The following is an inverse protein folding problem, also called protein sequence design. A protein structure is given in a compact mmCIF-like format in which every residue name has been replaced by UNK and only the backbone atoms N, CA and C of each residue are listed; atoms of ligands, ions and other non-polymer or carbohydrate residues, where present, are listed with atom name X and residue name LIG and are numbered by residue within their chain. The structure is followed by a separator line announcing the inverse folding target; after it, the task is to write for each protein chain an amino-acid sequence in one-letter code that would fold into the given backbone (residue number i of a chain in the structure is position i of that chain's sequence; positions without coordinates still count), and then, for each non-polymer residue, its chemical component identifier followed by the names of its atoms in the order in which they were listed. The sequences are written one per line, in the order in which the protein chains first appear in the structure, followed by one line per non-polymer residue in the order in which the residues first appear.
data_IF_914050755863
#
_entry.id   IF_914050755863
#
_cell.length_a   1.000
_cell.length_b   1.000
_cell.length_c   1.000
_cell.angle_alpha   90.00
_cell.angle_beta   90.00
_cell.angle_gamma   90.00
#
_symmetry.space_group_name_H-M   'P 1'
#
loop_
_entity.id
_entity.type
_entity.pdbx_description
1 polymer ?
#
# COMPACT_ATOMS: atom_id res chain seq x y z
N UNK A 1 -16.61 11.95 -0.99
CA UNK A 1 -16.56 11.14 -0.97
C UNK A 1 -16.89 10.50 -2.21
N UNK A 2 -15.72 9.94 -2.36
CA UNK A 2 -16.42 8.84 -4.29
C UNK A 2 -17.45 8.08 -4.21
N UNK A 3 -18.43 8.53 -5.10
CA UNK A 3 -19.63 7.58 -4.70
C UNK A 3 -19.85 7.07 -6.04
N UNK A 4 -18.67 6.73 -6.80
CA UNK A 4 -18.24 5.45 -7.80
C UNK A 4 -17.34 4.49 -7.63
N UNK A 5 -17.79 3.63 -8.10
CA UNK A 5 -17.06 2.58 -7.77
C UNK A 5 -16.88 2.05 -9.39
N UNK A 6 -15.83 1.02 -9.67
CA UNK A 6 -16.14 0.43 -11.58
C UNK A 6 -15.16 -0.94 -10.95
N UNK A 7 -15.61 -2.18 -11.86
CA UNK A 7 -15.25 -3.45 -11.69
C UNK A 7 -15.13 -3.64 -12.91
N UNK A 8 -13.81 -4.60 -13.62
CA UNK A 8 -13.47 -4.54 -15.21
C UNK A 8 -12.94 -5.62 -14.99
N UNK A 9 -13.52 -6.64 -15.81
CA UNK A 9 -13.07 -7.81 -15.59
C UNK A 9 -13.36 -8.10 -17.63
N UNK A 10 -12.56 -9.51 -17.92
CA UNK A 10 -12.92 -10.04 -19.20
C UNK A 10 -13.37 -11.33 -19.50
N UNK A 11 -14.46 -11.42 -20.13
CA UNK A 11 -15.02 -12.79 -20.54
C UNK A 11 -14.41 -13.65 -21.10
N UNK A 12 -12.81 -14.05 -20.93
CA UNK A 12 -11.76 -14.96 -21.52
C UNK A 12 -12.39 -16.70 -20.95
N UNK A 13 -11.83 -17.41 -21.75
CA UNK A 13 -11.42 -19.10 -21.37
C UNK A 13 -10.67 -19.01 -20.64
N UNK A 14 -10.82 -19.01 -19.33
CA UNK A 14 -10.24 -19.43 -18.36
C UNK A 14 -9.55 -17.93 -17.43
N UNK A 15 -10.32 -18.20 -16.17
CA UNK A 15 -9.54 -18.35 -14.89
C UNK A 15 -10.61 -17.12 -14.07
N UNK A 16 -10.73 -17.54 -12.65
CA UNK A 16 -11.35 -16.79 -11.70
C UNK A 16 -10.20 -16.24 -11.20
N UNK A 17 -9.70 -15.01 -11.56
CA UNK A 17 -8.60 -13.81 -10.95
C UNK A 17 -9.22 -12.95 -10.68
N UNK A 18 -9.28 -12.74 -9.23
CA UNK A 18 -9.32 -11.30 -8.64
C UNK A 18 -8.00 -10.36 -9.02
N UNK A 19 -8.78 -9.31 -9.08
CA UNK A 19 -7.40 -8.49 -9.16
C UNK A 19 -6.85 -7.94 -7.90
N UNK A 20 -4.99 -7.96 -7.88
CA UNK A 20 -4.70 -7.98 -6.83
C UNK A 20 -4.22 -6.37 -6.37
N UNK A 21 -4.44 -5.73 -5.67
CA UNK A 21 -3.46 -4.34 -4.94
C UNK A 21 -2.57 -4.72 -4.08
N UNK A 22 -1.67 -3.85 -4.13
CA UNK A 22 -0.43 -3.81 -3.04
C UNK A 22 -0.05 -2.24 -3.15
N UNK A 23 -0.24 -2.01 -1.64
CA UNK A 23 0.38 -0.67 -1.36
C UNK A 23 1.76 -1.70 -0.50
N UNK A 24 2.77 -0.55 -0.27
CA UNK A 24 4.17 -0.96 0.16
C UNK A 24 3.97 -0.12 2.07
N UNK A 25 3.84 -0.29 3.07
CA UNK A 25 3.74 0.08 4.16
C UNK A 25 4.81 -0.29 5.35
N UNK A 26 5.00 0.68 5.78
CA UNK A 26 5.95 0.75 7.25
C UNK A 26 5.23 1.41 8.57
N UNK A 27 5.69 0.05 9.55
CA UNK A 27 5.48 0.81 11.04
C UNK A 27 6.24 2.10 11.48
N UNK A 28 7.07 2.31 10.78
CA UNK A 28 7.83 3.38 11.06
C UNK A 28 7.63 4.73 10.24
N UNK A 29 6.47 5.08 9.65
CA UNK A 29 6.14 5.77 8.93
C UNK A 29 6.80 6.27 7.47
N UNK A 30 6.85 7.24 7.24
CA UNK A 30 7.47 7.73 5.74
C UNK A 30 9.42 7.13 6.34
N UNK A 31 9.62 6.73 5.77
CA UNK A 31 10.88 5.95 5.21
C UNK A 31 12.11 6.75 4.63
N UNK A 32 12.69 7.79 5.58
CA UNK A 32 13.74 9.15 4.70
C UNK A 32 14.74 9.02 5.62
N UNK A 33 16.11 9.35 5.22
CA UNK A 33 17.18 9.99 5.86
C UNK A 33 17.84 11.30 5.07
N UNK A 34 18.67 11.84 6.07
CA UNK A 34 19.01 12.81 5.73
C UNK A 34 20.80 12.74 6.35
N UNK A 35 21.80 13.98 6.24
CA UNK A 35 22.73 13.60 6.29
C UNK A 35 23.17 15.17 6.79
N UNK A 36 24.22 15.38 7.47
CA UNK A 36 24.55 16.69 7.68
C UNK A 36 25.80 17.20 6.59
N UNK A 37 26.93 16.00 6.49
CA UNK A 37 27.87 16.28 5.56
C UNK A 37 28.45 14.88 5.34
N UNK A 38 29.15 14.95 4.23
CA UNK A 38 30.10 13.70 3.94
C UNK A 38 31.29 14.02 3.70
N UNK A 39 32.67 13.46 4.34
CA UNK A 39 33.27 13.59 4.55
C UNK A 39 34.19 12.50 3.39
N UNK A 40 34.81 13.44 2.03
CA UNK A 40 35.54 12.64 1.20
C UNK A 40 36.47 11.93 1.13
N UNK A 41 37.10 12.40 1.92
CA UNK A 41 38.85 11.51 2.55
C UNK A 41 38.46 9.76 3.24
N UNK A 42 37.34 10.59 4.23
CA UNK A 42 37.16 8.97 4.71
C UNK A 42 35.95 8.04 4.69
N UNK A 43 35.49 8.57 3.75
CA UNK A 43 34.12 7.97 3.01
C UNK A 43 33.05 7.52 3.79
N UNK A 44 32.93 9.01 4.86
CA UNK A 44 32.08 8.65 5.67
C UNK A 44 31.19 9.83 5.85
N UNK A 45 29.52 9.89 6.08
CA UNK A 45 28.30 10.21 6.09
C UNK A 45 28.18 10.82 7.76
N UNK A 46 28.12 11.57 8.16
CA UNK A 46 28.15 12.62 9.79
C UNK A 46 26.44 12.93 9.38
N UNK A 47 26.31 13.13 10.96
CA UNK A 47 25.16 13.79 10.83
C UNK A 47 23.70 13.27 10.58
N UNK A 48 23.55 11.33 10.68
CA UNK A 48 22.81 10.83 10.00
C UNK A 48 21.55 10.91 10.75
N UNK A 49 20.16 11.09 10.14
CA UNK A 49 19.31 10.82 10.95
C UNK A 49 17.95 10.48 9.78
N UNK A 50 17.15 9.42 10.57
CA UNK A 50 17.16 8.42 11.44
C UNK A 50 18.83 7.69 11.41
N UNK A 51 19.42 7.26 12.15
CA UNK A 51 20.47 6.03 12.13
C UNK A 51 20.24 4.84 12.25
N UNK A 52 19.81 4.27 10.72
CA UNK A 52 19.39 3.28 10.78
C UNK A 52 20.26 1.72 11.16
N UNK A 53 21.35 2.12 11.59
CA UNK A 53 22.39 1.10 12.73
C UNK A 53 21.98 1.00 13.50
N UNK A 54 21.23 1.81 14.34
CA UNK A 54 20.72 1.74 15.79
C UNK A 54 19.39 0.96 15.99
N UNK A 55 19.32 -0.51 15.74
CA UNK A 55 18.18 -1.23 15.93
C UNK A 55 16.85 -0.71 16.56
N UNK A 56 16.62 0.71 16.85
CA UNK A 56 15.12 0.95 17.60
C UNK A 56 14.77 2.29 16.31
N UNK A 57 15.71 2.55 15.43
CA UNK A 57 15.37 2.98 13.88
C UNK A 57 15.62 2.22 13.26
N UNK A 58 15.34 0.84 13.11
CA UNK A 58 15.57 0.23 11.87
C UNK A 58 14.35 -0.04 11.31
N UNK A 59 13.84 1.10 9.98
CA UNK A 59 12.58 0.59 9.36
C UNK A 59 12.63 -0.96 8.82
N UNK A 60 11.23 -1.33 8.94
CA UNK A 60 10.58 -1.89 7.85
C UNK A 60 9.58 -1.99 6.69
N UNK A 61 10.00 -2.24 5.53
CA UNK A 61 8.95 -1.84 4.55
C UNK A 61 8.21 -3.46 4.37
N UNK A 62 7.07 -3.63 4.01
CA UNK A 62 6.18 -4.57 4.00
C UNK A 62 5.16 -4.37 2.74
N UNK A 63 4.80 -5.54 2.61
CA UNK A 63 3.64 -5.69 1.34
C UNK A 63 2.29 -5.80 1.87
N UNK A 64 1.93 -4.84 1.85
CA UNK A 64 0.57 -5.29 1.66
C UNK A 64 -0.56 -5.32 0.98
N UNK A 65 -0.90 -6.64 0.91
CA UNK A 65 -1.50 -6.96 -0.80
C UNK A 65 -2.99 -7.35 -0.30
N UNK A 66 -3.90 -7.07 -1.10
CA UNK A 66 -5.42 -7.11 -1.48
C UNK A 66 -5.90 -8.12 -2.39
N UNK A 67 -6.95 -8.62 -2.32
CA UNK A 67 -7.79 -9.28 -3.48
C UNK A 67 -9.34 -8.69 -3.58
N UNK A 68 -9.83 -8.33 -4.67
CA UNK A 68 -10.81 -7.40 -4.66
C UNK A 68 -11.85 -8.36 -4.31
N UNK A 69 -11.88 -9.82 -5.00
CA UNK A 69 -12.69 -10.83 -4.57
C UNK A 69 -12.52 -11.45 -2.90
N UNK A 70 -11.67 -11.22 -2.41
CA UNK A 70 -11.64 -11.68 -0.62
C UNK A 70 -12.02 -10.48 0.18
N UNK A 71 -11.72 -9.18 0.02
CA UNK A 71 -11.69 -8.33 0.56
C UNK A 71 -10.73 -8.64 1.48
N UNK A 72 -9.69 -9.44 2.04
CA UNK A 72 -8.91 -9.95 2.83
C UNK A 72 -7.53 -9.75 2.25
N UNK A 73 -6.47 -9.55 3.25
CA UNK A 73 -5.01 -9.50 3.09
C UNK A 73 -4.80 -10.85 2.01
N UNK A 74 -4.08 -10.75 1.51
CA UNK A 74 -3.23 -11.91 0.98
C UNK A 74 -1.49 -11.66 1.09
N UNK A 75 -1.51 -13.18 1.39
CA UNK A 75 0.39 -12.95 1.55
C UNK A 75 1.04 -14.12 0.95
N UNK A 76 1.90 -13.55 0.24
CA UNK A 76 2.74 -14.09 -0.63
C UNK A 76 3.37 -15.60 -0.49
N UNK A 77 3.26 -16.33 -1.57
CA UNK A 77 3.91 -17.65 -0.89
C UNK A 77 5.63 -17.45 -1.16
N UNK A 78 6.10 -16.58 -2.14
CA UNK A 78 7.45 -16.39 -2.18
C UNK A 78 7.55 -14.74 -2.77
N UNK A 79 8.71 -14.11 -2.24
CA UNK A 79 9.05 -13.09 -2.35
C UNK A 79 10.04 -12.41 -3.06
N UNK A 80 10.36 -11.94 -4.04
CA UNK A 80 11.48 -11.18 -4.47
C UNK A 80 12.38 -9.67 -4.07
N UNK A 81 13.17 -9.08 -3.72
CA UNK A 81 13.94 -7.81 -3.35
C UNK A 81 14.46 -7.35 -4.30
N UNK A 82 14.52 -6.19 -5.04
CA UNK A 82 15.42 -5.48 -5.71
C UNK A 82 15.75 -4.14 -4.91
N UNK A 83 17.22 -3.40 -4.99
CA UNK A 83 17.49 -2.57 -4.68
C UNK A 83 18.47 -1.85 -5.44
N UNK A 84 17.51 -0.76 -5.99
CA UNK A 84 18.44 0.22 -7.19
C UNK A 84 18.67 -0.46 -8.04
N UNK A 85 17.73 -1.71 -8.89
CA UNK A 85 18.03 -2.82 -9.65
C UNK A 85 18.27 -3.88 -9.51
N UNK A 86 19.09 -4.06 -8.40
CA UNK A 86 20.30 -5.23 -8.17
C UNK A 86 19.20 -6.19 -7.01
N UNK A 87 19.29 -7.42 -8.04
CA UNK A 87 18.11 -8.38 -7.61
C UNK A 87 18.76 -8.64 -5.98
N UNK A 88 18.25 -8.93 -4.76
CA UNK A 88 18.91 -9.31 -3.41
C UNK A 88 18.69 -10.66 -2.88
N UNK A 89 20.12 -11.23 -2.49
CA UNK A 89 19.39 -12.28 -2.36
C UNK A 89 20.00 -12.48 -0.77
N UNK A 90 20.10 -13.44 -0.25
CA UNK A 90 19.85 -13.86 1.54
C UNK A 90 20.41 -14.94 1.59
N UNK A 91 21.14 -14.65 3.05
CA UNK A 91 22.11 -15.99 3.59
C UNK A 91 20.85 -16.84 4.83
N UNK A 92 21.28 -17.54 5.32
CA UNK A 92 20.68 -18.68 6.13
C UNK A 92 20.05 -17.93 7.15
N UNK A 93 20.53 -16.94 8.08
CA UNK A 93 19.80 -15.39 8.33
C UNK A 93 18.86 -14.43 8.24
N UNK A 94 18.74 -14.41 7.30
CA UNK A 94 17.79 -13.74 6.22
C UNK A 94 18.17 -11.84 5.97
N UNK A 95 19.85 -12.09 6.08
CA UNK A 95 20.59 -11.06 5.76
C UNK A 95 21.23 -10.92 4.17
N UNK A 96 20.90 -9.61 3.92
CA UNK A 96 21.17 -9.56 2.07
C UNK A 96 22.69 -9.83 2.00
N UNK A 97 23.29 -10.87 0.80
CA UNK A 97 24.59 -10.82 0.68
C UNK A 97 25.36 -9.87 -0.27
N UNK A 98 24.76 -9.00 -1.08
CA UNK A 98 24.88 -8.04 -1.92
C UNK A 98 25.63 -6.79 -1.72
N UNK A 99 26.49 -6.36 -2.28
CA UNK A 99 27.46 -4.92 -1.87
C UNK A 99 26.34 -3.91 -2.08
N UNK A 100 26.25 -3.40 -1.29
CA UNK A 100 25.12 -1.89 -1.36
C UNK A 100 25.37 -1.46 -0.41
N UNK A 101 25.93 0.49 -0.99
CA UNK A 101 26.47 1.71 -0.32
C UNK A 101 28.01 1.15 0.12
N UNK A 102 28.74 0.45 -0.58
CA UNK A 102 30.12 -0.17 -0.27
C UNK A 102 30.28 -1.09 0.88
N UNK A 103 29.08 -1.82 1.33
CA UNK A 103 28.98 -2.87 2.13
C UNK A 103 28.00 -3.70 2.00
N UNK A 104 28.34 -5.02 2.97
CA UNK A 104 27.11 -5.95 2.63
C UNK A 104 26.69 -5.73 3.95
N UNK A 105 24.90 -6.29 3.58
CA UNK A 105 24.19 -6.69 4.96
C UNK A 105 23.07 -5.72 5.37
N UNK A 106 22.58 -5.10 4.38
CA UNK A 106 22.35 -3.67 4.35
C UNK A 106 20.52 -4.15 5.31
N UNK A 107 20.19 -5.21 4.48
CA UNK A 107 18.98 -5.64 4.15
C UNK A 107 18.43 -6.83 4.77
N UNK A 108 17.50 -7.43 5.53
CA UNK A 108 16.81 -8.81 6.40
C UNK A 108 15.34 -8.50 5.75
N UNK A 109 15.65 -9.77 4.71
CA UNK A 109 14.29 -10.73 4.54
C UNK A 109 13.47 -11.19 5.82
N UNK A 110 11.73 -10.76 5.57
CA UNK A 110 11.21 -11.41 6.35
C UNK A 110 10.09 -12.20 5.57
N UNK A 111 9.84 -13.65 5.64
CA UNK A 111 9.12 -14.18 5.03
C UNK A 111 7.85 -14.14 5.40
N UNK A 112 6.53 -13.92 4.39
CA UNK A 112 5.45 -14.01 4.78
C UNK A 112 4.80 -15.20 5.32
N UNK A 113 3.99 -15.25 6.43
CA UNK A 113 3.51 -16.42 7.01
C UNK A 113 2.20 -15.62 7.13
N UNK A 114 1.14 -16.42 6.25
CA UNK A 114 -0.81 -16.03 6.62
C UNK A 114 -0.83 -16.69 7.96
N UNK A 115 -0.70 -17.36 8.49
CA UNK A 115 -0.95 -18.19 9.86
C UNK A 115 -0.50 -17.04 11.07
N UNK A 116 0.51 -16.40 11.17
CA UNK A 116 0.31 -14.83 11.43
C UNK A 116 0.67 -14.21 11.68
N UNK A 117 0.43 -13.84 10.23
CA UNK A 117 -0.65 -12.11 9.91
C UNK A 117 0.58 -11.77 9.46
N UNK A 118 1.60 -12.18 9.01
CA UNK A 118 3.00 -11.86 8.69
C UNK A 118 3.20 -12.06 8.00
N UNK A 119 3.32 -10.19 6.89
CA UNK A 119 3.26 -9.83 6.12
C UNK A 119 5.17 -9.77 5.37
N UNK A 120 5.20 -10.08 3.93
CA UNK A 120 6.37 -10.20 3.63
C UNK A 120 7.23 -8.69 3.54
N UNK A 121 8.07 -8.54 4.37
CA UNK A 121 8.82 -7.70 4.30
C UNK A 121 10.31 -7.40 4.53
N UNK A 122 10.68 -6.01 4.62
CA UNK A 122 12.28 -5.82 3.78
C UNK A 122 12.52 -5.16 5.30
N UNK A 123 13.69 -5.44 5.98
CA UNK A 123 14.44 -4.81 7.14
C UNK A 123 15.18 -3.91 6.18
N UNK A 124 15.45 -2.60 7.02
CA UNK A 124 16.33 -1.89 6.56
C UNK A 124 17.41 -2.31 7.84
N UNK A 125 18.73 -2.49 8.05
CA UNK A 125 19.48 -2.66 9.09
C UNK A 125 21.20 -1.85 9.45
N UNK A 126 21.09 -0.95 7.73
CA UNK A 126 22.31 -0.14 7.96
C UNK A 126 21.86 1.41 7.13
N UNK A 127 22.44 2.38 7.64
CA UNK A 127 22.61 3.89 6.74
C UNK A 127 22.32 3.76 4.70
N UNK A 128 21.77 3.99 4.56
CA UNK A 128 21.78 3.92 2.94
C UNK A 128 22.39 5.46 2.49
N UNK A 129 22.89 6.15 3.37
CA UNK A 129 24.06 7.15 2.56
C UNK A 129 25.04 6.56 1.57
N UNK A 130 24.92 6.69 0.15
CA UNK A 130 26.18 6.57 -0.41
C UNK A 130 27.22 7.79 -0.43
N UNK A 131 28.51 7.80 -0.84
CA UNK A 131 29.65 8.95 -1.38
C UNK A 131 29.12 9.79 -2.26
N UNK A 132 29.03 10.89 -2.05
CA UNK A 132 28.63 11.89 -3.09
C UNK A 132 27.23 11.51 -3.80
N UNK A 133 26.20 11.23 -3.33
CA UNK A 133 24.94 11.03 -4.06
C UNK A 133 24.08 10.89 -2.96
N UNK A 134 23.02 12.57 -3.14
CA UNK A 134 21.73 12.06 -2.26
C UNK A 134 20.90 11.60 -3.10
N UNK A 135 21.19 10.34 -3.99
CA UNK A 135 20.26 9.32 -4.85
C UNK A 135 19.26 8.84 -4.01
N UNK A 136 17.91 9.29 -4.43
CA UNK A 136 16.72 7.97 -4.00
C UNK A 136 16.94 6.19 -3.81
N UNK A 137 16.74 5.68 -2.38
CA UNK A 137 17.14 4.23 -2.75
C UNK A 137 15.48 3.74 -2.94
N UNK A 138 15.78 3.01 -4.40
CA UNK A 138 14.67 2.55 -4.87
C UNK A 138 14.87 1.26 -4.47
N UNK A 139 13.67 0.70 -3.50
CA UNK A 139 13.44 -0.43 -3.13
C UNK A 139 11.91 -1.18 -3.84
N UNK A 140 11.92 -2.32 -5.00
CA UNK A 140 11.22 -3.01 -5.22
C UNK A 140 11.46 -4.32 -5.05
N UNK A 141 9.78 -4.70 -4.96
CA UNK A 141 9.26 -5.65 -4.64
C UNK A 141 8.32 -6.53 -5.78
N UNK A 142 8.79 -8.08 -5.92
CA UNK A 142 7.42 -9.38 -6.34
C UNK A 142 7.22 -10.07 -5.72
N UNK A 143 5.84 -10.03 -4.85
CA UNK A 143 5.03 -11.24 -4.63
C UNK A 143 4.42 -12.25 -5.27
N UNK A 144 4.81 -13.31 -5.11
CA UNK A 144 4.36 -14.82 -5.95
C UNK A 144 2.89 -14.83 -5.56
N UNK A 145 1.69 -15.21 -5.72
CA UNK A 145 0.49 -15.59 -4.96
C UNK A 145 -0.04 -16.59 -5.46
N UNK A 146 -0.58 -17.70 -5.03
CA UNK A 146 -1.45 -18.77 -5.29
C UNK A 146 -2.82 -18.24 -6.20
N UNK A 147 -3.31 -18.43 -7.26
CA UNK A 147 -5.12 -17.52 -7.57
C UNK A 147 -5.24 -19.57 -8.31
N UNK A 148 -5.71 -20.19 -8.13
CA UNK A 148 -6.54 -21.71 -7.93
C UNK A 148 -5.22 -22.41 -8.01
N UNK A 149 -5.22 -23.09 -9.30
CA UNK A 149 -3.86 -23.66 -9.89
C UNK A 149 -2.66 -22.93 -10.56
N UNK A 150 -3.01 -21.56 -11.07
CA UNK A 150 -2.30 -20.81 -11.11
C UNK A 150 -1.50 -20.08 -9.93
N UNK A 151 -0.60 -19.03 -10.70
CA UNK A 151 0.65 -18.07 -9.51
C UNK A 151 0.30 -16.92 -10.37
N UNK A 152 -0.21 -15.51 -9.43
CA UNK A 152 0.44 -14.55 -10.31
C UNK A 152 1.91 -13.85 -9.64
N UNK A 153 2.12 -12.85 -10.46
CA UNK A 153 2.94 -11.78 -9.86
C UNK A 153 2.52 -11.04 -9.48
N UNK A 154 2.96 -9.94 -8.44
CA UNK A 154 2.28 -9.18 -8.13
C UNK A 154 3.84 -7.88 -7.51
N UNK A 155 3.88 -6.89 -8.44
CA UNK A 155 4.97 -5.68 -8.19
C UNK A 155 4.55 -4.96 -7.57
N UNK A 156 5.30 -4.07 -6.68
CA UNK A 156 5.53 -2.88 -5.90
C UNK A 156 6.79 -2.50 -5.97
N UNK A 157 6.69 -1.22 -5.18
CA UNK A 157 8.14 -0.61 -5.07
C UNK A 157 8.31 0.86 -3.95
N UNK A 158 8.57 1.19 -3.54
CA UNK A 158 8.79 2.05 -2.38
C UNK A 158 10.33 3.30 -2.41
N UNK A 159 10.13 4.06 -2.80
CA UNK A 159 11.48 5.23 -3.08
C UNK A 159 11.73 5.70 -1.65
N UNK A 160 12.77 5.31 -1.05
CA UNK A 160 13.64 5.98 0.50
C UNK A 160 14.12 7.01 -0.05
N UNK A 161 13.78 8.57 0.27
CA UNK A 161 14.54 9.90 0.22
C UNK A 161 15.97 9.66 1.19
N UNK A 162 16.88 10.27 0.08
CA UNK A 162 18.30 10.31 0.73
C UNK A 162 19.25 11.76 0.98
N UNK A 163 19.03 12.65 1.80
CA UNK A 163 19.31 14.30 1.38
C UNK A 163 20.09 14.85 1.98
N UNK A 164 21.14 15.21 1.62
CA UNK A 164 22.10 16.41 2.27
C UNK A 164 20.75 17.73 3.02
N UNK A 165 21.29 17.92 4.59
CA UNK A 165 20.81 18.84 4.85
C UNK A 165 21.50 19.67 6.09
N UNK A 166 21.61 20.90 5.84
CA UNK A 166 22.78 21.92 6.85
C UNK A 166 21.86 21.80 7.97
N UNK A 167 20.75 21.45 8.38
CA UNK A 167 19.97 21.99 9.12
C UNK A 167 20.22 20.97 10.66
N UNK A 168 20.37 21.16 11.69
CA UNK A 168 20.46 20.60 12.95
C UNK A 168 20.24 19.29 13.41
N UNK A 169 21.16 18.49 13.05
CA UNK A 169 20.85 16.43 13.41
C UNK A 169 19.70 16.49 14.10
N UNK A 170 18.45 16.67 14.01
CA UNK A 170 17.38 16.22 14.89
C UNK A 170 15.83 16.45 13.52
N UNK A 171 15.35 15.49 13.76
CA UNK A 171 14.24 15.46 12.48
C UNK A 171 12.82 14.57 13.18
N UNK A 172 11.40 15.51 13.15
CA UNK A 172 10.53 14.95 13.84
C UNK A 172 9.68 13.78 12.49
N UNK A 173 9.21 12.58 13.34
CA UNK A 173 8.50 11.18 12.49
C UNK A 173 7.22 10.94 12.83
N UNK A 174 6.40 10.72 12.48
CA UNK A 174 5.79 9.96 12.66
C UNK A 174 5.78 8.58 12.54
N UNK A 175 5.75 7.62 13.38
CA UNK A 175 5.41 6.21 13.16
C UNK A 175 3.74 5.74 13.36
N UNK A 176 3.26 4.90 12.76
CA UNK A 176 1.82 4.29 12.35
C UNK A 176 1.71 3.15 12.67
N UNK A 177 1.26 2.51 13.73
CA UNK A 177 0.79 1.14 13.56
C UNK A 177 0.26 0.72 12.61
N UNK A 178 0.17 -0.64 12.48
CA UNK A 178 -0.32 -1.18 10.79
C UNK A 178 -0.03 -0.26 9.54
N UNK A 179 0.71 0.11 9.53
CA UNK A 179 1.53 1.24 8.21
C UNK A 179 0.76 2.42 7.68
N UNK A 180 -0.56 2.68 9.11
CA UNK A 180 -1.31 3.81 8.94
C UNK A 180 -2.68 3.37 8.28
N UNK A 181 -2.64 2.03 8.31
CA UNK A 181 -4.37 1.52 7.90
C UNK A 181 -4.65 0.79 8.69
N UNK A 182 -6.40 1.53 8.28
CA UNK A 182 -7.69 1.11 9.12
C UNK A 182 -8.24 0.27 8.36
N UNK A 183 -8.76 -1.10 8.90
CA UNK A 183 -9.03 -2.41 8.61
C UNK A 183 -9.92 -3.18 9.28
N UNK A 184 -10.63 -4.03 8.82
CA UNK A 184 -11.60 -5.23 9.81
C UNK A 184 -10.52 -5.26 11.01
N UNK A 185 -9.48 -5.71 11.03
CA UNK A 185 -8.69 -6.31 12.05
C UNK A 185 -7.88 -5.17 13.29
N UNK A 186 -8.33 -4.13 12.20
CA UNK A 186 -7.04 -3.24 13.11
C UNK A 186 -8.52 -1.81 12.74
N UNK A 187 -9.46 -1.72 13.94
CA UNK A 187 -10.15 -0.92 14.00
C UNK A 187 -9.75 0.51 14.76
N UNK A 188 -8.99 0.36 15.28
CA UNK A 188 -7.84 1.71 15.86
C UNK A 188 -6.51 1.78 15.69
N UNK A 189 -5.69 2.47 15.28
CA UNK A 189 -4.07 3.10 15.54
C UNK A 189 -3.36 3.54 15.98
N UNK A 190 -2.04 3.71 16.20
CA UNK A 190 -1.67 4.35 17.24
C UNK A 190 -0.57 5.45 16.19
N UNK A 191 -0.66 6.75 16.58
CA UNK A 191 0.46 7.41 15.46
C UNK A 191 1.00 8.34 16.93
N UNK A 192 2.64 8.06 16.89
CA UNK A 192 3.63 8.29 17.59
C UNK A 192 4.81 9.05 16.94
N UNK A 193 4.77 10.39 17.30
CA UNK A 193 5.76 11.67 17.35
C UNK A 193 7.07 11.04 18.22
N UNK A 194 8.39 10.40 17.04
CA UNK A 194 9.48 10.21 16.95
C UNK A 194 10.40 11.25 16.88
N UNK A 195 11.08 11.60 17.87
CA UNK A 195 12.59 12.34 17.59
C UNK A 195 13.71 11.90 17.35
N UNK A 196 14.01 11.87 16.17
CA UNK A 196 15.42 11.02 15.53
C UNK A 196 16.23 11.93 15.94
N UNK A 197 17.76 11.68 16.47
CA UNK A 197 18.98 12.30 16.67
C UNK A 197 20.06 11.99 16.21
N UNK A 198 21.16 12.81 16.44
CA UNK A 198 22.49 11.97 15.70
C UNK A 198 23.40 11.62 17.38
N UNK A 199 22.60 11.31 17.60
CA UNK A 199 22.83 10.39 19.13
C UNK A 199 23.51 11.72 20.28
N UNK A 200 22.63 12.56 20.71
CA UNK A 200 23.10 13.24 22.11
C UNK A 200 22.10 14.30 22.30
N UNK A 201 21.62 15.24 21.57
CA UNK A 201 20.84 16.02 22.18
C UNK A 201 19.58 15.57 22.97
N UNK A 202 19.54 15.61 24.25
CA UNK A 202 18.02 15.54 25.40
C UNK A 202 18.18 16.81 24.67
N UNK A 203 16.51 16.72 24.44
CA UNK A 203 15.09 17.36 24.42
C UNK A 203 14.50 17.41 25.79
N UNK A 204 14.70 17.80 26.67
CA UNK A 204 14.12 17.67 28.34
C UNK A 204 12.28 18.33 28.26
N UNK A 205 11.16 17.49 28.32
CA UNK A 205 9.59 17.97 27.84
C UNK A 205 9.41 18.48 26.61
N UNK A 206 9.53 18.21 25.66
CA UNK A 206 9.19 18.46 24.20
C UNK A 206 7.57 18.37 24.47
N UNK A 207 6.93 19.42 23.54
CA UNK A 207 5.62 19.68 23.61
C UNK A 207 5.32 19.32 22.32
N UNK A 208 3.78 18.85 21.76
CA UNK A 208 3.53 17.89 20.83
C UNK A 208 2.05 18.49 20.40
N UNK A 209 2.33 19.77 19.45
CA UNK A 209 1.01 20.06 18.66
C UNK A 209 0.45 18.84 17.85
N UNK A 210 -0.81 18.41 17.78
CA UNK A 210 -1.32 17.49 16.88
C UNK A 210 -2.36 18.01 15.95
N UNK A 211 -2.22 17.73 14.39
CA UNK A 211 -3.52 18.25 13.85
C UNK A 211 -3.62 17.51 12.45
N UNK A 212 -5.02 17.23 11.88
CA UNK A 212 -5.62 16.84 11.05
C UNK A 212 -6.37 17.68 10.14
N UNK A 213 -6.61 17.13 8.91
CA UNK A 213 -7.14 17.32 7.96
C UNK A 213 -8.44 17.23 7.97
N UNK A 214 -9.37 18.46 8.03
CA UNK A 214 -10.43 18.74 8.05
C UNK A 214 -11.47 18.56 6.64
N UNK A 215 -12.73 19.18 6.86
CA UNK A 215 -13.45 18.46 5.24
C UNK A 215 -12.84 19.66 3.93
N UNK A 216 -12.10 20.95 4.73
CA UNK A 216 -11.84 22.27 3.49
C UNK A 216 -10.60 21.60 2.90
N UNK A 217 -9.63 19.98 3.54
CA UNK A 217 -8.60 19.72 3.03
C UNK A 217 -7.55 20.61 4.07
N UNK A 218 -7.94 21.83 4.79
CA UNK A 218 -6.41 22.16 5.65
C UNK A 218 -6.15 21.61 6.73
N UNK A 219 -5.07 21.65 7.39
CA UNK A 219 -4.62 21.25 8.67
C UNK A 219 -5.30 22.02 10.25
N UNK A 220 -6.41 20.96 10.75
CA UNK A 220 -6.95 21.83 12.02
C UNK A 220 -6.42 21.20 13.15
N UNK A 221 -6.51 21.90 14.29
CA UNK A 221 -5.89 21.21 15.60
C UNK A 221 -7.01 20.35 16.27
N UNK A 222 -6.25 19.06 16.55
CA UNK A 222 -7.28 17.98 17.05
C UNK A 222 -7.42 18.26 18.66
N UNK A 223 -6.86 19.34 19.38
CA UNK A 223 -7.54 20.21 20.61
C UNK A 223 -7.01 18.92 21.68
N UNK A 224 -7.51 20.04 23.03
CA UNK A 224 -6.62 19.47 24.23
C UNK A 224 -6.23 18.03 24.15
N UNK A 225 -6.90 16.81 23.75
CA UNK A 225 -7.01 15.68 24.16
C UNK A 225 -5.55 14.82 23.24
N UNK A 226 -5.21 15.94 22.63
CA UNK A 226 -4.18 15.13 21.05
C UNK A 226 -2.50 16.33 21.24
N UNK A 227 -2.00 16.05 23.07
CA UNK A 227 -0.91 16.78 23.40
C UNK A 227 0.19 15.85 23.62
N UNK A 228 -0.11 14.73 23.55
CA UNK A 228 1.18 13.42 24.19
C UNK A 228 1.71 13.20 22.72
N UNK A 229 3.02 12.54 22.98
CA UNK A 229 3.81 11.96 22.11
C UNK A 229 3.36 10.96 20.85
N UNK A 230 1.75 10.76 21.05
CA UNK A 230 1.28 9.53 20.79
C UNK A 230 -0.49 9.99 20.97
N UNK A 231 -0.92 9.14 19.88
CA UNK A 231 -2.68 9.33 19.45
C UNK A 231 -3.16 8.37 19.16
N UNK A 232 -4.21 8.27 19.62
CA UNK A 232 -5.13 7.12 18.63
C UNK A 232 -5.85 7.65 17.98
N UNK A 233 -6.06 6.94 16.43
CA UNK A 233 -7.01 7.33 15.53
C UNK A 233 -7.71 6.10 15.31
N UNK A 234 -9.22 6.38 15.64
CA UNK A 234 -9.95 5.11 15.23
C UNK A 234 -10.94 4.98 13.92
N UNK A 235 -11.17 3.94 13.46
CA UNK A 235 -12.04 4.15 12.55
C UNK A 235 -13.27 5.08 12.22
N UNK A 236 -14.03 6.03 12.93
CA UNK A 236 -14.64 6.86 12.85
C UNK A 236 -14.19 7.85 12.90
N UNK A 237 -12.57 8.28 13.22
CA UNK A 237 -12.25 9.63 12.96
C UNK A 237 -11.54 9.87 10.91
N UNK A 238 -11.53 9.00 10.52
CA UNK A 238 -11.10 8.91 8.94
C UNK A 238 -12.22 8.37 8.31
N UNK A 239 -12.44 9.24 7.42
CA UNK A 239 -13.37 8.46 6.02
C UNK A 239 -12.23 8.95 5.17
N UNK A 240 -12.24 7.31 3.98
CA UNK A 240 -11.59 6.68 3.17
C UNK A 240 -9.80 7.15 3.78
N UNK A 241 -9.44 8.59 3.93
CA UNK A 241 -8.04 8.64 4.30
C UNK A 241 -7.85 10.34 4.71
N UNK A 242 -7.02 10.68 5.86
CA UNK A 242 -6.74 11.82 6.77
C UNK A 242 -5.40 11.59 6.83
N UNK A 243 -4.73 13.13 6.54
CA UNK A 243 -3.60 13.41 7.08
C UNK A 243 -3.74 13.99 8.72
N UNK A 244 -2.59 13.40 9.39
CA UNK A 244 -2.51 13.59 10.41
C UNK A 244 -0.78 14.46 10.43
N UNK A 245 -0.79 15.52 11.46
CA UNK A 245 0.41 16.12 11.14
C UNK A 245 0.71 16.57 12.77
N UNK A 246 1.99 16.06 13.23
CA UNK A 246 2.71 16.59 14.16
C UNK A 246 3.74 17.58 14.14
N UNK A 247 3.41 18.53 15.04
CA UNK A 247 4.22 19.79 15.11
C UNK A 247 5.06 19.52 16.63
N UNK A 248 6.59 19.10 16.44
CA UNK A 248 7.28 19.65 17.84
C UNK A 248 7.77 20.74 18.18
N UNK A 249 7.81 21.20 19.07
CA UNK A 249 8.34 22.80 19.32
C UNK A 249 10.11 23.01 19.30
N UNK A 250 10.50 23.81 18.36
CA UNK A 250 11.70 23.79 17.83
C UNK A 250 12.31 23.00 17.60
N UNK A 251 12.40 21.74 16.72
CA UNK A 251 12.73 21.08 16.00
C UNK A 251 11.79 20.73 14.80
N UNK A 252 10.80 20.77 14.29
CA UNK A 252 10.10 20.73 13.17
C UNK A 252 8.48 19.88 13.41
N UNK A 253 8.40 19.48 11.87
CA UNK A 253 6.70 18.81 11.81
C UNK A 253 7.21 17.70 10.72
N UNK A 254 6.08 16.42 11.28
CA UNK A 254 6.08 15.51 10.10
C UNK A 254 4.52 15.23 10.01
N UNK A 255 4.21 14.44 8.81
CA UNK A 255 2.95 14.26 8.27
C UNK A 255 2.56 12.62 8.01
N UNK A 256 1.55 11.93 8.73
CA UNK A 256 1.25 10.76 8.28
C UNK A 256 -0.15 10.68 7.56
N UNK A 257 -0.04 9.86 6.64
CA UNK A 257 -1.30 9.52 6.16
C UNK A 257 -1.75 8.11 6.65
N UNK A 258 -3.50 8.18 7.20
CA UNK A 258 -3.75 6.99 7.45
C UNK A 258 -5.22 7.14 6.46
N UNK A 259 -5.21 5.88 6.07
CA UNK A 259 -6.17 5.13 5.35
C UNK A 259 -7.00 4.21 5.57
N UNK A 260 -8.51 4.38 5.52
CA UNK A 260 -9.94 3.25 5.65
C UNK A 260 -9.72 2.63 4.99
N UNK A 261 -9.83 0.88 4.98
CA UNK A 261 -9.68 0.19 3.98
C UNK A 261 -11.12 -0.55 4.34
N UNK A 262 -12.04 -0.61 5.46
CA UNK A 262 -13.12 -0.90 5.64
C UNK A 262 -14.15 0.20 4.42
N UNK A 263 -13.99 1.37 4.51
CA UNK A 263 -15.05 2.10 3.55
C UNK A 263 -14.42 2.11 1.86
N UNK A 264 -13.72 1.04 1.68
CA UNK A 264 -13.56 1.31 0.32
C UNK A 264 -15.19 0.88 -0.74
N UNK A 265 -14.96 1.42 -1.89
CA UNK A 265 -16.10 0.82 -2.11
C UNK A 265 -15.67 -0.07 -3.47
N UNK A 266 -16.06 -1.54 -3.54
CA UNK A 266 -15.92 -1.88 -4.37
C UNK A 266 -17.61 -2.82 -5.33
N UNK A 267 -17.51 -2.85 -6.33
CA UNK A 267 -17.91 -3.85 -7.56
C UNK A 267 -18.06 -5.22 -7.54
N UNK A 268 -18.58 -6.25 -6.96
CA UNK A 268 -18.68 -7.59 -7.14
C UNK A 268 -19.57 -8.08 -8.58
N UNK A 269 -18.94 -8.78 -9.67
CA UNK A 269 -19.63 -8.43 -10.76
C UNK A 269 -20.74 -9.88 -10.61
N UNK A 270 -20.64 -10.81 -9.97
CA UNK A 270 -21.25 -11.70 -9.56
C UNK A 270 -21.60 -12.69 -11.00
N UNK A 271 -21.18 -13.09 -11.93
CA UNK A 271 -21.47 -13.82 -12.70
C UNK A 271 -22.03 -15.39 -12.67
N UNK A 272 -22.63 -15.44 -14.04
CA UNK A 272 -23.80 -17.05 -13.82
C UNK A 272 -23.56 -17.12 -14.95
N UNK A 273 -22.80 -18.12 -15.68
CA UNK A 273 -22.04 -19.27 -14.80
C UNK A 273 -20.92 -18.39 -14.05
N UNK A 274 -20.06 -18.73 -12.91
CA UNK A 274 -19.14 -18.35 -12.09
C UNK A 274 -17.91 -17.91 -12.65
N UNK A 275 -17.90 -19.64 -13.93
CA UNK A 275 -16.53 -19.48 -14.04
C UNK A 275 -16.30 -18.31 -15.31
N UNK A 276 -17.28 -17.61 -16.00
CA UNK A 276 -17.24 -16.67 -16.76
C UNK A 276 -17.57 -17.21 -18.40
N UNK A 277 -17.45 -18.38 -18.32
CA UNK A 277 -16.90 -19.13 -19.86
C UNK A 277 -18.52 -19.41 -20.27
N UNK A 278 -18.59 -19.53 -21.98
CA UNK A 278 -19.36 -19.55 -22.73
C UNK A 278 -18.61 -20.74 -23.45
N UNK A 279 -19.32 -22.37 -23.76
CA UNK A 279 -18.92 -23.24 -24.21
C UNK A 279 -19.76 -22.94 -26.26
N UNK A 280 -18.50 -23.30 -27.13
CA UNK A 280 -18.91 -23.21 -28.45
C UNK A 280 -20.00 -24.23 -28.64
N UNK A 281 -21.16 -23.74 -29.55
CA UNK A 281 -22.01 -24.74 -29.40
C UNK A 281 -23.40 -25.14 -28.63
N UNK A 282 -22.89 -24.55 -27.33
CA UNK A 282 -24.08 -24.32 -26.32
C UNK A 282 -25.16 -23.73 -26.33
N UNK A 283 -25.38 -22.42 -27.71
CA UNK A 283 -26.27 -21.37 -27.29
C UNK A 283 -26.18 -20.84 -25.63
N UNK A 284 -25.34 -20.85 -25.23
CA UNK A 284 -25.01 -20.67 -23.76
C UNK A 284 -24.95 -19.39 -23.86
N UNK A 285 -25.39 -18.50 -22.61
CA UNK A 285 -24.75 -16.56 -22.19
C UNK A 285 -24.02 -16.89 -20.91
N UNK A 286 -23.20 -15.47 -20.57
CA UNK A 286 -22.94 -15.41 -19.16
C UNK A 286 -24.10 -14.33 -18.68
N UNK A 287 -24.15 -14.06 -17.67
CA UNK A 287 -25.43 -12.73 -16.96
C UNK A 287 -24.30 -12.18 -15.95
N UNK A 288 -24.86 -11.24 -15.77
CA UNK A 288 -24.29 -10.35 -14.19
C UNK A 288 -25.07 -10.12 -13.14
N UNK A 289 -25.52 -10.40 -11.69
CA UNK A 289 -25.99 -9.69 -10.82
C UNK A 289 -25.00 -8.61 -10.03
N UNK A 290 -24.34 -7.64 -10.28
CA UNK A 290 -23.33 -6.89 -9.57
C UNK A 290 -24.13 -6.66 -8.28
N UNK A 291 -23.21 -6.64 -7.33
CA UNK A 291 -22.94 -6.10 -6.04
C UNK A 291 -22.10 -4.74 -5.86
N UNK A 292 -22.47 -3.97 -4.55
CA UNK A 292 -21.63 -2.86 -4.15
C UNK A 292 -21.72 -3.46 -2.96
N UNK A 293 -19.93 -3.32 -2.08
CA UNK A 293 -20.15 -3.12 -1.20
C UNK A 293 -19.10 -1.79 -0.89
N UNK A 294 -19.43 -1.73 0.45
CA UNK A 294 -18.42 -0.50 1.41
C UNK A 294 -17.62 -1.76 2.59
N UNK A 295 -16.78 -1.47 2.04
CA UNK A 295 -15.74 -2.74 2.81
C UNK A 295 -16.20 -4.44 2.85
N UNK A 296 -16.97 -4.62 3.60
CA UNK A 296 -17.64 -6.05 3.90
C UNK A 296 -19.12 -6.05 3.76
N UNK A 297 -19.02 -5.05 4.08
CA UNK A 297 -20.97 -4.14 4.01
C UNK A 297 -21.65 -4.46 2.75
N UNK A 298 -22.59 -5.14 2.41
CA UNK A 298 -23.43 -4.91 0.79
C UNK A 298 -24.14 -3.51 1.45
N UNK A 299 -24.33 -3.10 -0.40
CA UNK A 299 -24.95 -1.75 -0.30
C UNK A 299 -26.46 -2.81 -0.82
N UNK A 300 -27.67 -2.00 0.01
CA UNK A 300 -28.57 -3.29 -0.89
C UNK A 300 -29.79 -2.32 -1.51
N UNK A 301 -29.17 -0.51 -1.11
CA UNK A 301 -30.38 0.39 -1.61
C UNK A 301 -29.57 1.64 -2.59
N UNK A 302 -29.98 2.41 -3.04
CA UNK A 302 -29.11 4.18 -3.69
C UNK A 302 -28.61 3.19 -4.93
N UNK A 303 -28.22 2.10 -5.26
CA UNK A 303 -26.95 1.73 -6.12
C UNK A 303 -27.63 1.79 -7.28
N UNK A 304 -27.18 2.34 -8.76
CA UNK A 304 -27.15 2.33 -9.79
C UNK A 304 -26.17 1.41 -10.81
N UNK A 305 -26.09 0.39 -11.48
CA UNK A 305 -25.26 -0.53 -11.84
C UNK A 305 -24.99 0.06 -13.62
N UNK A 306 -24.37 0.16 -14.53
CA UNK A 306 -24.06 0.25 -15.80
C UNK A 306 -23.03 -0.82 -16.49
N UNK A 307 -23.00 -1.26 -17.25
CA UNK A 307 -22.25 -2.18 -17.79
C UNK A 307 -22.19 -2.10 -19.19
N UNK A 308 -20.30 -2.44 -19.90
CA UNK A 308 -20.10 -2.10 -21.12
C UNK A 308 -19.12 -3.07 -21.29
N UNK A 309 -19.50 -3.76 -22.72
CA UNK A 309 -18.19 -5.08 -23.04
C UNK A 309 -17.77 -4.42 -24.08
N UNK A 310 -16.33 -4.76 -24.41
CA UNK A 310 -15.50 -4.67 -25.28
C UNK A 310 -14.65 -5.81 -26.03
N UNK A 311 -14.50 -5.70 -27.45
CA UNK A 311 -13.56 -6.65 -27.94
C UNK A 311 -12.32 -6.79 -27.42
N UNK A 312 -11.33 -7.66 -27.69
CA UNK A 312 -9.82 -8.03 -26.85
C UNK A 312 -8.90 -6.91 -27.38
N UNK A 313 -9.70 -6.07 -28.99
CA UNK A 313 -9.36 -4.87 -29.57
C UNK A 313 -9.54 -3.80 -28.45
N UNK A 314 -10.15 -3.75 -27.50
CA UNK A 314 -10.74 -2.24 -26.79
C UNK A 314 -12.00 -1.83 -27.58
N UNK A 315 -12.61 -2.31 -28.81
CA UNK A 315 -13.58 -1.68 -29.30
C UNK A 315 -14.95 -2.19 -28.56
N UNK A 316 -15.97 -1.26 -28.28
CA UNK A 316 -17.50 -1.36 -27.59
C UNK A 316 -18.49 -2.84 -28.47
N UNK A 317 -18.18 -3.53 -27.75
CA UNK A 317 -19.47 -4.24 -28.27
C UNK A 317 -21.20 -3.93 -28.04
N UNK A 318 -21.79 -3.57 -29.09
CA UNK A 318 -23.36 -3.53 -28.82
C UNK A 318 -23.68 -5.12 -28.39
N UNK A 319 -24.44 -5.54 -27.22
CA UNK A 319 -25.41 -6.38 -26.75
C UNK A 319 -26.78 -5.88 -26.92
N UNK A 320 -27.42 -7.03 -26.46
CA UNK A 320 -29.14 -7.18 -26.48
C UNK A 320 -29.20 -6.49 -25.19
N UNK A 321 -28.05 -7.02 -24.34
CA UNK A 321 -29.23 -6.91 -22.45
C UNK A 321 -27.99 -6.27 -21.96
N UNK A 322 -28.08 -5.45 -21.31
CA UNK A 322 -27.28 -4.48 -20.36
C UNK A 322 -25.60 -5.66 -19.77
N UNK A 323 -26.20 -6.36 -19.04
CA UNK A 323 -25.79 -7.54 -18.07
C UNK A 323 -25.95 -8.64 -18.82
N UNK A 324 -25.87 -9.14 -19.73
CA UNK A 324 -25.68 -10.54 -20.42
C UNK A 324 -24.96 -10.07 -21.59
N UNK A 325 -24.38 -11.77 -21.92
CA UNK A 325 -23.95 -11.45 -22.94
C UNK A 325 -23.91 -13.25 -23.99
N UNK A 326 -23.64 -13.02 -24.93
CA UNK A 326 -24.47 -14.65 -25.51
C UNK A 326 -22.91 -15.23 -26.19
N UNK A 327 -23.37 -16.20 -26.72
CA UNK A 327 -22.39 -17.32 -27.77
C UNK A 327 -22.25 -16.65 -28.88
N UNK A 328 -23.20 -15.92 -29.15
CA UNK A 328 -23.13 -15.64 -31.09
C UNK A 328 -22.39 -14.09 -30.63
N UNK A 329 -22.42 -13.23 -29.41
CA UNK A 329 -22.07 -11.80 -29.41
C UNK A 329 -20.68 -11.70 -28.81
N UNK A 330 -20.22 -12.73 -28.61
CA UNK A 330 -18.94 -13.61 -28.09
C UNK A 330 -17.80 -14.03 -29.11
N UNK A 331 -18.62 -15.01 -30.41
CA UNK A 331 -18.04 -15.27 -31.06
C UNK A 331 -17.73 -14.78 -32.49
N UNK A 332 -18.91 -13.76 -32.58
CA UNK A 332 -18.87 -12.76 -33.77
C UNK A 332 -17.61 -11.29 -33.03
N UNK A 333 -16.88 -11.69 -31.96
CA UNK A 333 -16.12 -10.42 -31.65
C UNK A 333 -14.92 -11.16 -31.26
N UNK A 334 -14.80 -12.33 -31.15
CA UNK A 334 -13.44 -12.61 -30.89
C UNK A 334 -12.87 -12.85 -29.48
N UNK A 335 -14.27 -12.67 -28.63
CA UNK A 335 -13.98 -12.52 -26.91
C UNK A 335 -14.73 -11.21 -26.57
N UNK A 336 -14.85 -11.14 -25.08
CA UNK A 336 -15.20 -9.95 -25.16
C UNK A 336 -14.45 -9.45 -23.09
N UNK A 337 -14.55 -8.54 -23.53
CA UNK A 337 -13.95 -7.94 -21.64
C UNK A 337 -14.95 -6.82 -20.93
N UNK A 338 -15.23 -6.87 -19.89
CA UNK A 338 -16.34 -5.77 -19.54
C UNK A 338 -15.66 -5.15 -18.65
N UNK A 339 -16.60 -3.59 -18.48
CA UNK A 339 -16.60 -3.16 -17.41
C UNK A 339 -18.06 -2.73 -16.55
N UNK A 340 -17.95 -3.26 -15.48
CA UNK A 340 -19.07 -2.44 -14.74
C UNK A 340 -19.03 -1.54 -13.56
N UNK A 341 -19.71 -0.53 -13.77
CA UNK A 341 -19.59 0.50 -13.14
C UNK A 341 -20.99 0.77 -12.54
N UNK A 342 -20.73 1.10 -10.61
CA UNK A 342 -21.75 1.14 -9.43
C UNK A 342 -21.70 2.58 -9.15
N UNK A 343 -22.53 2.86 -8.92
CA UNK A 343 -22.81 4.34 -8.80
C UNK A 343 -24.06 4.49 -7.28
N UNK A 344 -23.62 4.88 -5.93
CA UNK A 344 -24.84 5.57 -5.06
C UNK A 344 -25.26 6.95 -5.46
N UNK A 345 -26.49 7.08 -5.66
CA UNK A 345 -26.89 7.93 -5.55
C UNK A 345 -27.30 8.73 -4.36
N UNK A 346 -26.88 9.52 -4.18
CA UNK A 346 -27.18 10.35 -2.72
C UNK A 346 -28.81 10.94 -2.47
#
# INVERSE_FOLDING_TARGET
MGNKAQAVGSVEYTKQGGTYFIKMVSDFGDIRQKYASYDVNNNEASGIVPDFTNPVQQPTIEAYITNSKKGAEVYPNNAKWTANGVELTFGEDGISTQNFCGETGHFKYIAADAKKKTRAGLKILKNLVVPFNATPVLIEFVGTVADGNNSKKIPGSYTIPVLESTSNGMMVRISASNGGILDKDHASIKLKANIDDTGGAIISNPTYAWEATGDSGDFEALGVGYTGKEITVNLADVSNSRLYKVTVACIGSDVQRVEDHTDELRVVPNPTPPEEEIVEGSNGNVTWAPKMYRGETLINSGVTFSMKFYNPAGTPINVATQFCITEDEVAQNGGANYVITGLIQQ
#
